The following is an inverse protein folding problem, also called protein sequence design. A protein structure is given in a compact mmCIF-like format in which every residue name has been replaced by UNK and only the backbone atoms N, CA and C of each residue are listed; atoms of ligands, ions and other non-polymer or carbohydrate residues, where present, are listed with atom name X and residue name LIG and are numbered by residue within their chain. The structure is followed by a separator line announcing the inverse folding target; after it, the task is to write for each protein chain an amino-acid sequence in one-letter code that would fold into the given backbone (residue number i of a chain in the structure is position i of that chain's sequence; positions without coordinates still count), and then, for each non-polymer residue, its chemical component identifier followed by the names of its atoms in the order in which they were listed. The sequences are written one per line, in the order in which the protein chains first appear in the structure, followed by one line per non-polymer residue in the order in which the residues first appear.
data_IF_209724637347
#
_entry.id   IF_209724637347
#
_cell.length_a   1.000
_cell.length_b   1.000
_cell.length_c   1.000
_cell.angle_alpha   90.00
_cell.angle_beta   90.00
_cell.angle_gamma   90.00
#
_symmetry.space_group_name_H-M   'P 1'
#
loop_
_entity.id
_entity.type
_entity.pdbx_description
1 polymer ?
#
# COMPACT_ATOMS: atom_id res chain seq x y z
N UNK A 1 2.31 -22.90 -19.01
CA UNK A 1 2.54 -21.75 -18.30
C UNK A 1 1.91 -22.08 -17.08
N UNK A 2 2.90 -21.48 -15.61
CA UNK A 2 2.39 -21.92 -14.60
C UNK A 2 1.28 -20.59 -14.37
N UNK A 3 0.13 -20.93 -13.93
CA UNK A 3 -1.20 -20.22 -13.77
C UNK A 3 -0.41 -19.29 -12.45
N UNK A 4 0.12 -17.79 -12.36
CA UNK A 4 0.30 -17.31 -11.54
C UNK A 4 -1.41 -16.81 -10.88
N UNK A 5 -1.22 -16.89 -9.05
CA UNK A 5 -2.50 -17.08 -8.46
C UNK A 5 -2.13 -15.66 -8.12
N UNK A 6 -3.25 -15.08 -7.69
CA UNK A 6 -3.14 -13.28 -7.02
C UNK A 6 -4.35 -13.78 -6.00
N UNK A 7 -3.93 -13.06 -4.77
CA UNK A 7 -4.51 -13.28 -3.79
C UNK A 7 -4.34 -11.67 -2.96
N UNK A 8 -5.84 -11.45 -1.92
CA UNK A 8 -5.58 -10.89 -1.15
C UNK A 8 -5.56 -11.15 -0.06
N UNK A 9 -3.96 -10.76 0.71
CA UNK A 9 -3.69 -11.04 1.97
C UNK A 9 -4.76 -10.00 2.86
N UNK A 10 -4.55 -8.93 2.79
CA UNK A 10 -5.19 -8.01 4.17
C UNK A 10 -5.94 -6.22 3.29
N UNK A 11 -6.57 -6.21 3.87
CA UNK A 11 -7.14 -4.94 3.33
C UNK A 11 -7.03 -3.85 5.06
N UNK A 12 -6.97 -2.26 4.24
CA UNK A 12 -7.79 -1.36 5.59
C UNK A 12 -9.49 -1.58 5.70
N UNK A 13 -9.63 -1.20 7.04
CA UNK A 13 -11.17 -1.48 7.51
C UNK A 13 -12.27 -0.29 6.85
N UNK A 14 -11.56 0.97 6.70
CA UNK A 14 -12.40 2.61 6.27
C UNK A 14 -11.47 3.11 5.13
N UNK A 15 -12.52 3.95 4.45
CA UNK A 15 -11.70 4.69 3.22
C UNK A 15 -10.90 5.57 4.71
N UNK A 16 -10.23 6.46 4.04
CA UNK A 16 -9.24 7.42 4.45
C UNK A 16 -9.07 8.70 4.16
N UNK A 17 -9.17 9.62 4.57
CA UNK A 17 -9.00 11.04 4.60
C UNK A 17 -6.98 11.92 4.55
N UNK A 18 -6.61 12.19 3.65
CA UNK A 18 -5.31 12.38 3.58
C UNK A 18 -5.74 13.86 3.58
N UNK A 19 -5.64 14.82 4.81
CA UNK A 19 -5.64 16.64 4.84
C UNK A 19 -4.33 16.88 6.00
N UNK A 20 -3.54 17.62 5.82
CA UNK A 20 -2.73 18.32 6.23
C UNK A 20 -1.06 17.34 6.20
N UNK A 21 -0.98 16.25 7.20
CA UNK A 21 0.14 15.69 7.70
C UNK A 21 -0.28 14.64 7.64
N UNK A 22 0.98 13.60 8.42
CA UNK A 22 1.11 12.35 7.47
C UNK A 22 -0.88 11.52 8.37
N UNK A 23 -0.79 10.40 7.39
CA UNK A 23 -1.76 9.80 7.92
C UNK A 23 -1.14 8.31 7.94
N UNK A 24 -2.01 7.52 8.98
CA UNK A 24 -1.63 6.43 9.78
C UNK A 24 -2.68 5.55 9.45
N UNK A 25 -2.95 3.94 9.16
CA UNK A 25 -3.78 3.40 9.11
C UNK A 25 -3.13 1.68 8.97
N UNK A 26 -4.16 1.05 9.27
CA UNK A 26 -3.49 -0.80 9.42
C UNK A 26 -4.02 -1.58 8.44
N UNK A 27 -3.64 -2.14 8.07
CA UNK A 27 -3.79 -3.74 6.72
C UNK A 27 -4.14 -4.39 8.01
N UNK A 28 -5.65 -4.55 7.73
CA UNK A 28 -5.53 -6.13 8.60
C UNK A 28 -5.83 -7.40 8.00
N UNK A 29 -4.51 -8.24 8.09
CA UNK A 29 -4.13 -9.25 7.36
C UNK A 29 -4.99 -10.86 7.71
N UNK A 30 -5.86 -10.65 6.44
CA UNK A 30 -6.08 -12.71 6.52
C UNK A 30 -5.18 -13.84 7.42
N UNK A 31 -5.64 -14.39 8.27
CA UNK A 31 -4.68 -15.21 8.74
C UNK A 31 -4.19 -16.01 8.09
N UNK A 32 -5.52 -16.84 7.02
CA UNK A 32 -4.98 -17.53 6.15
C UNK A 32 -3.81 -17.75 5.01
N UNK A 33 -4.46 -16.67 4.63
CA UNK A 33 -3.60 -15.48 3.35
C UNK A 33 -2.28 -15.06 4.19
N UNK A 34 -2.33 -14.53 5.22
CA UNK A 34 -0.90 -14.06 5.73
C UNK A 34 0.04 -15.40 6.49
N UNK A 35 -0.59 -16.03 6.71
CA UNK A 35 0.55 -17.95 6.53
C UNK A 35 0.83 -18.32 5.50
N UNK A 36 0.24 -18.60 4.20
CA UNK A 36 0.78 -18.21 2.78
C UNK A 36 1.68 -17.46 2.22
N UNK A 37 1.53 -16.13 2.65
CA UNK A 37 2.48 -15.67 2.37
C UNK A 37 3.59 -15.56 3.47
N UNK A 38 3.64 -15.66 4.48
CA UNK A 38 5.10 -16.01 5.01
C UNK A 38 5.49 -17.52 4.52
N UNK A 39 4.64 -18.45 4.44
CA UNK A 39 5.58 -19.59 4.43
C UNK A 39 6.01 -19.79 2.40
N UNK A 40 5.66 -18.53 1.64
CA UNK A 40 6.43 -18.26 0.59
C UNK A 40 7.55 -17.06 0.64
N UNK A 41 7.74 -16.74 1.79
CA UNK A 41 9.03 -15.88 1.63
C UNK A 41 10.21 -16.70 2.12
N UNK A 42 9.88 -18.23 2.42
CA UNK A 42 10.80 -18.95 3.13
C UNK A 42 12.10 -19.31 1.63
N UNK A 43 13.13 -19.61 2.14
CA UNK A 43 14.37 -19.53 1.19
C UNK A 43 14.19 -20.97 0.03
N UNK A 44 13.13 -22.01 0.64
CA UNK A 44 13.63 -23.31 0.38
C UNK A 44 11.88 -23.15 -0.81
N UNK A 45 11.38 -22.70 -0.04
CA UNK A 45 9.60 -22.65 -1.34
C UNK A 45 10.20 -21.52 -2.71
N UNK A 46 10.77 -20.38 -1.98
CA UNK A 46 11.30 -19.43 -3.00
C UNK A 46 12.13 -20.17 -4.12
N UNK A 47 13.33 -20.91 -3.82
CA UNK A 47 14.04 -21.80 -4.67
C UNK A 47 13.61 -22.53 -5.47
N UNK A 48 11.88 -23.46 -5.26
CA UNK A 48 11.53 -24.10 -5.70
C UNK A 48 10.29 -23.70 -6.86
N UNK A 49 9.57 -22.91 -6.72
CA UNK A 49 8.58 -21.99 -7.20
C UNK A 49 9.17 -20.53 -7.62
N UNK A 50 10.02 -20.25 -7.30
CA UNK A 50 10.50 -18.62 -7.55
C UNK A 50 9.89 -17.90 -6.28
N UNK A 51 10.26 -16.14 -6.41
CA UNK A 51 9.48 -15.75 -5.09
C UNK A 51 8.47 -15.34 -5.63
N UNK A 52 7.61 -15.03 -4.09
CA UNK A 52 6.11 -14.68 -4.62
C UNK A 52 6.44 -12.89 -4.79
N UNK A 53 5.17 -12.14 -5.42
CA UNK A 53 5.33 -10.47 -5.42
C UNK A 53 4.49 -10.39 -4.81
N UNK A 54 4.84 -9.30 -3.87
CA UNK A 54 4.06 -8.37 -2.45
C UNK A 54 3.63 -7.11 -3.19
N UNK A 55 2.72 -6.97 -3.62
CA UNK A 55 1.64 -5.36 -4.10
C UNK A 55 0.65 -4.70 -3.02
N UNK A 56 1.30 -3.64 -2.34
CA UNK A 56 0.51 -2.58 -1.98
C UNK A 56 -0.91 -1.38 -3.00
N UNK A 57 -1.57 -1.90 -2.87
CA UNK A 57 -2.61 -1.08 -3.59
C UNK A 57 -3.25 -0.30 -3.01
N UNK A 58 -3.24 0.89 -3.37
CA UNK A 58 -4.06 2.24 -3.09
C UNK A 58 -5.20 2.53 -3.60
N UNK A 59 -6.79 1.69 -3.71
CA UNK A 59 -7.82 2.18 -4.57
C UNK A 59 -8.74 2.95 -3.92
N UNK A 60 -9.28 3.19 -5.34
CA UNK A 60 -10.27 4.62 -5.22
C UNK A 60 -9.68 5.58 -4.76
N UNK A 61 -8.85 6.05 -5.06
CA UNK A 61 -8.10 7.34 -4.84
C UNK A 61 -8.78 8.18 -5.43
N UNK A 62 -9.14 9.48 -4.72
CA UNK A 62 -10.25 10.44 -5.39
C UNK A 62 -9.62 11.53 -4.75
N UNK A 63 -10.08 12.63 -5.36
CA UNK A 63 -9.62 13.76 -4.62
C UNK A 63 -9.73 15.26 -5.79
N UNK A 64 -9.83 16.96 -5.26
CA UNK A 64 -9.90 17.79 -6.23
C UNK A 64 -8.80 18.45 -6.84
N UNK A 65 -7.30 18.25 -7.01
CA UNK A 65 -6.27 18.62 -7.60
C UNK A 65 -5.34 17.32 -7.68
N UNK A 66 -4.50 18.00 -8.65
CA UNK A 66 -3.67 16.92 -9.24
C UNK A 66 -2.18 16.83 -8.50
N UNK A 67 -2.02 17.98 -7.32
CA UNK A 67 -0.43 18.69 -7.19
C UNK A 67 -0.05 17.61 -5.96
N UNK A 68 -0.55 16.88 -5.40
CA UNK A 68 -0.55 16.16 -4.40
C UNK A 68 0.40 14.94 -4.82
N UNK A 69 1.59 14.69 -3.57
CA UNK A 69 2.54 13.88 -3.48
C UNK A 69 2.75 13.05 -2.15
N UNK A 70 3.34 11.94 -1.91
CA UNK A 70 3.21 11.41 -0.80
C UNK A 70 4.38 10.49 -0.85
N UNK A 71 4.85 10.23 0.19
CA UNK A 71 5.83 8.86 0.47
C UNK A 71 4.84 7.52 1.22
N UNK A 72 4.69 6.17 0.71
CA UNK A 72 4.21 5.60 1.46
C UNK A 72 5.48 4.58 2.07
N UNK A 73 4.70 4.06 3.51
CA UNK A 73 5.83 3.56 4.26
C UNK A 73 5.04 2.40 4.93
N UNK A 74 6.09 1.26 5.28
CA UNK A 74 5.39 0.05 5.64
C UNK A 74 5.78 -0.16 7.18
N UNK A 75 5.10 -0.18 7.99
CA UNK A 75 5.95 -0.48 9.78
C UNK A 75 6.56 0.79 9.59
N UNK A 76 6.46 1.82 9.76
CA UNK A 76 7.01 2.60 10.32
C UNK A 76 6.88 3.00 11.58
N UNK A 77 7.95 3.35 12.47
CA UNK A 77 8.09 3.42 13.66
C UNK A 77 6.92 4.57 13.85
N UNK A 78 6.34 4.41 14.93
CA UNK A 78 5.21 6.11 15.41
C UNK A 78 6.19 7.26 15.68
N UNK A 79 6.13 8.11 15.52
CA UNK A 79 6.82 9.35 15.91
C UNK A 79 8.73 9.37 15.32
N UNK A 80 9.03 8.49 14.66
CA UNK A 80 10.38 8.31 13.85
C UNK A 80 10.19 9.36 12.49
N UNK A 81 11.43 10.06 12.41
CA UNK A 81 11.22 10.69 10.80
C UNK A 81 11.54 9.22 9.81
N UNK A 82 11.06 9.99 8.91
CA UNK A 82 10.42 8.87 7.34
C UNK A 82 11.84 8.65 6.74
N UNK A 83 12.85 9.77 7.23
CA UNK A 83 14.62 9.29 6.46
C UNK A 83 15.27 8.84 6.70
N UNK A 84 14.77 8.65 8.28
CA UNK A 84 15.82 7.69 8.78
C UNK A 84 15.48 5.83 8.98
N UNK A 85 14.55 6.11 7.97
CA UNK A 85 14.22 4.81 7.36
C UNK A 85 13.50 4.39 5.98
N UNK A 86 14.64 4.76 5.20
CA UNK A 86 14.70 4.16 4.10
C UNK A 86 14.21 2.80 2.99
N UNK A 87 14.65 1.58 4.59
CA UNK A 87 14.26 0.84 4.18
C UNK A 87 12.96 -0.16 4.32
N UNK A 88 12.15 1.05 4.71
CA UNK A 88 10.88 0.81 5.64
C UNK A 88 9.70 1.50 4.11
N UNK A 89 10.44 2.45 2.81
CA UNK A 89 9.74 3.06 1.96
C UNK A 89 9.22 1.80 1.02
N UNK A 90 7.92 1.70 0.67
CA UNK A 90 7.06 1.28 -0.11
C UNK A 90 6.78 2.11 -1.58
N UNK A 91 7.25 2.99 -1.72
CA UNK A 91 7.59 3.62 -2.83
C UNK A 91 6.44 5.18 -2.69
N UNK A 92 6.43 5.90 -4.34
CA UNK A 92 6.11 7.49 -3.85
C UNK A 92 4.81 7.64 -4.96
N UNK A 93 4.06 7.88 -4.34
CA UNK A 93 2.91 8.08 -4.90
C UNK A 93 2.23 9.65 -5.19
N UNK A 94 2.36 10.09 -6.87
CA UNK A 94 1.52 11.14 -7.07
C UNK A 94 0.10 11.19 -7.80
N UNK A 95 -0.77 12.07 -7.21
CA UNK A 95 -1.84 12.22 -7.69
C UNK A 95 -2.36 12.97 -9.23
N UNK A 96 -1.62 12.52 -9.98
CA UNK A 96 -1.37 13.20 -11.59
C UNK A 96 -2.68 12.58 -12.32
N UNK A 97 -3.75 13.74 -12.70
CA UNK A 97 -5.17 13.00 -13.11
C UNK A 97 -6.35 12.57 -12.32
N UNK A 98 -5.95 12.25 -10.88
CA UNK A 98 -7.09 12.08 -9.85
C UNK A 98 -8.23 12.76 -9.79
N UNK A 99 -7.86 14.06 -10.13
CA UNK A 99 -9.13 15.54 -10.27
C UNK A 99 -9.77 14.62 -11.17
N UNK A 100 -9.45 14.36 -12.74
CA UNK A 100 -10.27 13.95 -13.52
C UNK A 100 -10.67 13.02 -13.54
N UNK A 101 -10.24 11.65 -12.67
CA UNK A 101 -10.42 10.36 -12.15
C UNK A 101 -11.39 10.38 -10.90
N UNK A 102 -12.17 11.50 -10.80
CA UNK A 102 -12.98 11.75 -9.46
C UNK A 102 -14.20 12.26 -10.06
N UNK A 103 -14.44 12.73 -11.39
CA UNK A 103 -15.30 13.40 -11.91
C UNK A 103 -16.65 12.54 -11.85
N UNK A 104 -17.51 12.19 -11.39
CA UNK A 104 -19.18 11.16 -11.63
C UNK A 104 -19.67 11.36 -12.99
N UNK A 105 -19.25 12.34 -13.38
CA UNK A 105 -20.06 12.41 -15.06
C UNK A 105 -19.03 12.09 -15.79
N UNK A 106 -17.31 12.07 -15.91
CA UNK A 106 -16.74 11.63 -16.27
C UNK A 106 -16.69 10.35 -16.78
N UNK A 107 -15.48 10.11 -18.15
CA UNK A 107 -15.40 8.45 -18.63
C UNK A 107 -14.57 7.52 -17.70
N UNK A 108 -14.68 8.00 -16.15
CA UNK A 108 -14.28 7.21 -15.00
C UNK A 108 -15.23 7.05 -13.96
N UNK A 109 -16.46 7.72 -14.56
CA UNK A 109 -17.46 7.71 -13.64
C UNK A 109 -17.29 8.01 -12.04
N UNK A 110 -16.12 8.83 -11.73
CA UNK A 110 -15.71 9.12 -10.31
C UNK A 110 -15.35 8.09 -9.44
N UNK A 111 -14.82 6.48 -10.46
CA UNK A 111 -14.24 5.98 -9.49
C UNK A 111 -12.65 6.31 -8.85
N UNK A 112 -12.34 6.99 -8.91
CA UNK A 112 -10.83 7.44 -8.93
C UNK A 112 -9.88 6.75 -9.53
N UNK A 113 -8.49 6.76 -9.32
CA UNK A 113 -7.34 5.91 -9.36
C UNK A 113 -6.48 4.78 -8.43
N UNK A 114 -6.78 4.08 -9.07
CA UNK A 114 -5.79 2.21 -7.92
C UNK A 114 -4.06 2.88 -8.48
N UNK A 115 -3.58 2.53 -7.35
CA UNK A 115 -1.86 3.02 -7.33
C UNK A 115 -1.42 1.64 -7.10
N UNK A 116 -0.59 1.14 -7.80
CA UNK A 116 0.20 -0.10 -6.81
C UNK A 116 1.27 0.27 -7.00
N UNK A 117 1.79 -0.47 -5.78
CA UNK A 117 2.97 -0.51 -5.17
C UNK A 117 3.86 -1.93 -5.26
N UNK A 118 4.77 -2.49 -6.28
CA UNK A 118 5.79 -4.01 -6.09
C UNK A 118 6.42 -2.81 -3.80
N UNK A 119 5.82 -3.84 -3.39
CA UNK A 119 6.44 -3.85 -2.17
C UNK A 119 7.38 -5.08 -1.42
N UNK A 120 7.46 -6.21 -2.06
CA UNK A 120 8.54 -7.48 -1.75
C UNK A 120 9.35 -6.84 -1.09
N UNK A 121 10.15 -5.90 -1.54
CA UNK A 121 11.68 -5.59 -0.92
C UNK A 121 11.29 -5.05 0.52
N UNK A 122 10.37 -4.74 1.13
CA UNK A 122 9.54 -4.00 2.16
C UNK A 122 9.56 -5.43 3.41
N UNK A 123 8.46 -5.89 2.36
CA UNK A 123 8.07 -7.33 3.54
C UNK A 123 9.18 -8.52 3.08
N UNK A 124 10.29 -8.40 2.81
CA UNK A 124 11.62 -9.36 2.80
C UNK A 124 12.02 -8.49 4.04
N UNK A 125 12.67 -7.45 3.80
CA UNK A 125 13.15 -6.63 4.98
C UNK A 125 12.63 -7.07 6.35
N UNK A 126 11.27 -6.69 6.11
CA UNK A 126 10.38 -7.02 7.74
C UNK A 126 10.57 -8.59 7.99
N UNK A 127 10.30 -9.22 7.15
CA UNK A 127 10.34 -10.85 7.66
C UNK A 127 11.51 -11.19 8.33
N UNK A 128 12.74 -10.93 7.35
CA UNK A 128 14.36 -11.21 8.03
C UNK A 128 14.17 -10.58 9.60
N UNK A 129 13.47 -9.05 9.12
CA UNK A 129 14.05 -8.65 10.66
C UNK A 129 12.97 -9.22 11.96
N UNK A 130 12.47 -10.17 11.32
CA UNK A 130 10.80 -10.66 12.56
C UNK A 130 9.77 -9.91 12.85
N UNK A 131 9.80 -8.92 11.91
CA UNK A 131 8.43 -7.78 11.95
C UNK A 131 7.71 -8.03 11.40
N UNK A 132 7.10 -9.11 10.44
CA UNK A 132 5.86 -9.63 10.48
C UNK A 132 4.78 -10.82 11.32
N UNK A 133 5.52 -10.51 11.88
CA UNK A 133 4.18 -11.47 12.94
C UNK A 133 3.55 -11.27 13.49
N UNK A 134 2.98 -9.88 13.40
CA UNK A 134 1.66 -9.14 13.58
C UNK A 134 0.31 -9.25 13.05
N UNK A 135 -0.59 -9.35 13.24
CA UNK A 135 -1.99 -9.65 11.95
C UNK A 135 -2.54 -8.34 11.52
N UNK A 136 -1.83 -7.10 11.43
CA UNK A 136 -1.94 -5.92 11.32
C UNK A 136 -0.30 -5.44 10.65
N UNK A 137 -0.75 -4.99 9.31
CA UNK A 137 0.49 -4.27 8.56
C UNK A 137 0.42 -2.78 8.70
N UNK A 138 1.34 -1.44 9.54
CA UNK A 138 1.03 -0.31 9.68
C UNK A 138 1.12 0.19 8.40
N UNK A 139 0.56 1.66 8.02
CA UNK A 139 1.02 2.33 6.23
C UNK A 139 1.05 3.44 6.60
N UNK A 140 1.81 4.10 6.42
CA UNK A 140 1.72 5.63 6.68
C UNK A 140 2.08 5.84 5.80
N UNK A 141 0.88 7.28 4.88
CA UNK A 141 1.14 7.86 3.92
C UNK A 141 1.65 9.68 4.38
N UNK A 142 2.73 9.66 3.73
CA UNK A 142 3.81 10.94 4.45
C UNK A 142 3.25 11.77 3.43
N UNK A 143 3.01 12.94 3.47
CA UNK A 143 2.70 13.49 2.55
C UNK A 143 4.26 14.51 2.07
N UNK A 144 4.65 15.29 0.61
CA UNK A 144 5.92 15.59 0.57
C UNK A 144 5.23 17.23 0.95
N UNK A 145 4.61 17.54 1.11
CA UNK A 145 4.46 19.26 1.33
C UNK A 145 2.30 19.06 2.09
N UNK A 146 2.23 19.73 3.24
CA UNK A 146 0.93 19.44 3.54
C UNK A 146 -0.21 19.79 2.89
N UNK A 147 -1.08 18.82 2.87
CA UNK A 147 -2.21 18.29 1.54
C UNK A 147 -3.30 19.47 1.99
N UNK A 148 -3.78 20.33 1.39
CA UNK A 148 -4.78 21.23 1.78
C UNK A 148 -6.11 20.84 1.99
N UNK A 149 -7.15 21.31 3.08
CA UNK A 149 -8.34 20.50 2.59
C UNK A 149 -9.12 20.97 1.60
N UNK A 150 -8.65 21.86 0.66
CA UNK A 150 -9.24 21.78 -0.60
C UNK A 150 -9.28 20.45 -2.11
N UNK A 151 -7.86 19.90 -1.42
CA UNK A 151 -7.76 18.63 -2.18
C UNK A 151 -8.70 17.74 -2.42
N UNK A 152 -9.22 17.46 -0.80
CA UNK A 152 -10.34 16.43 -0.19
C UNK A 152 -10.00 14.89 -1.11
N UNK A 153 -8.51 14.69 -0.68
CA UNK A 153 -8.18 13.18 -0.86
C UNK A 153 -8.57 12.38 -0.27
N UNK A 154 -9.25 11.30 -1.20
CA UNK A 154 -9.51 10.02 -0.44
C UNK A 154 -9.35 8.83 -0.64
N UNK A 155 -8.95 7.97 0.16
CA UNK A 155 -8.44 6.61 -0.46
C UNK A 155 -9.48 5.35 -0.32
N UNK A 156 -10.33 5.37 -0.87
CA UNK A 156 -11.43 4.00 -0.95
C UNK A 156 -10.73 3.08 0.08
N UNK A 157 -9.45 2.52 -0.37
CA UNK A 157 -9.05 1.26 0.54
C UNK A 157 -7.56 0.94 0.56
N UNK A 158 -7.15 0.82 1.05
CA UNK A 158 -5.77 0.05 0.92
C UNK A 158 -5.50 -0.85 0.93
N UNK A 159 -5.02 -2.20 0.31
CA UNK A 159 -4.98 -3.67 0.04
C UNK A 159 -3.84 -4.14 0.05
N UNK A 160 -3.33 -5.28 0.52
CA UNK A 160 -2.13 -6.18 0.01
C UNK A 160 -2.07 -7.06 -0.28
N UNK A 161 -1.71 -7.50 -1.90
CA UNK A 161 -2.08 -8.67 -2.47
C UNK A 161 -0.63 -9.66 -2.45
N UNK A 162 -0.92 -10.85 -2.80
CA UNK A 162 0.34 -11.88 -2.78
C UNK A 162 0.28 -12.51 -4.31
N UNK A 163 1.21 -12.16 -5.56
CA UNK A 163 1.34 -12.82 -6.37
C UNK A 163 2.14 -13.66 -6.50
N UNK A 164 1.58 -15.15 -6.93
CA UNK A 164 2.78 -16.35 -6.58
C UNK A 164 3.84 -16.47 -7.77
N UNK A 165 4.35 -17.04 -7.70
CA UNK A 165 5.85 -16.89 -8.32
C UNK A 165 5.46 -18.38 -9.80
#
# INVERSE_FOLDING_TARGET
MATQNVEMVGASRAALNLAGGALHTEVNLDPPAHGRMLASLSPDTAASTGPDRIFLNLENVRGCMDAVAFNVYINLPQGEPPDRHPELLAGNVALFGVRKASLPQGEYSGNGVTYVLDVSHVIDTLHLAQSLTEANLHVSLVPIQPVPDEAKVSIGRISLYRQSG
#
